data_IF_260122619484
#
_entry.id   IF_260122619484
#
_cell.length_a   1.000
_cell.length_b   1.000
_cell.length_c   1.000
_cell.angle_alpha   90.00
_cell.angle_beta   90.00
_cell.angle_gamma   90.00
#
_symmetry.space_group_name_H-M   'P 1'
#
loop_
_entity.id
_entity.type
_entity.pdbx_description
1 polymer ?
2 non-polymer ?
3 non-polymer ?
4 non-polymer ?
5 water ?
#
# COMPACT_ATOMS: atom_id res chain seq x y z
N UNK A 10 16.63 -16.16 -17.14
CA UNK A 10 15.31 -16.58 -17.57
C UNK A 10 14.23 -16.11 -16.60
N UNK A 11 14.54 -16.19 -15.31
CA UNK A 11 13.57 -15.95 -14.25
C UNK A 11 13.62 -14.48 -13.84
N UNK A 12 12.49 -13.80 -13.96
CA UNK A 12 12.40 -12.41 -13.55
C UNK A 12 12.19 -12.31 -12.04
N UNK A 13 12.79 -11.28 -11.44
CA UNK A 13 12.43 -10.96 -10.07
C UNK A 13 10.93 -10.75 -10.00
N UNK A 14 10.33 -11.24 -8.92
CA UNK A 14 8.88 -11.13 -8.69
C UNK A 14 8.67 -10.45 -7.36
N UNK A 15 8.24 -9.20 -7.39
CA UNK A 15 8.07 -8.39 -6.19
C UNK A 15 6.62 -8.48 -5.76
N UNK A 16 6.38 -9.08 -4.60
CA UNK A 16 5.03 -9.33 -4.11
C UNK A 16 4.59 -8.22 -3.15
N UNK A 17 3.71 -7.37 -3.64
CA UNK A 17 3.19 -6.21 -2.96
C UNK A 17 1.79 -6.49 -2.45
N UNK A 18 1.51 -6.05 -1.24
CA UNK A 18 0.18 -6.18 -0.68
C UNK A 18 -0.31 -4.79 -0.31
N UNK A 19 -1.52 -4.46 -0.78
CA UNK A 19 -2.21 -3.23 -0.41
C UNK A 19 -3.02 -3.49 0.83
N UNK A 20 -2.81 -2.69 1.88
CA UNK A 20 -3.57 -2.79 3.10
C UNK A 20 -4.05 -1.41 3.51
N UNK A 21 -5.07 -1.38 4.35
CA UNK A 21 -5.65 -0.14 4.80
C UNK A 21 -7.15 -0.35 4.95
N UNK A 22 -7.79 0.56 5.69
CA UNK A 22 -9.22 0.46 5.96
C UNK A 22 -10.04 0.82 4.72
N UNK A 23 -11.35 0.71 4.84
CA UNK A 23 -12.21 0.82 3.69
C UNK A 23 -12.26 2.23 3.10
N UNK A 24 -12.33 2.26 1.77
CA UNK A 24 -12.52 3.50 1.03
C UNK A 24 -11.33 4.43 0.95
N UNK A 25 -10.15 4.00 1.43
CA UNK A 25 -8.99 4.88 1.42
C UNK A 25 -8.37 5.02 0.05
N UNK A 26 -8.63 4.09 -0.87
CA UNK A 26 -8.12 4.15 -2.23
C UNK A 26 -7.19 3.03 -2.64
N UNK A 27 -7.24 1.91 -1.90
CA UNK A 27 -6.42 0.76 -2.26
C UNK A 27 -6.68 0.32 -3.69
N UNK A 28 -7.96 0.16 -4.03
CA UNK A 28 -8.28 -0.27 -5.40
C UNK A 28 -7.98 0.81 -6.42
N UNK A 29 -8.33 2.05 -6.11
CA UNK A 29 -8.09 3.13 -7.06
C UNK A 29 -6.61 3.29 -7.35
N UNK A 30 -5.78 3.21 -6.32
CA UNK A 30 -4.33 3.26 -6.53
C UNK A 30 -3.87 2.09 -7.41
N UNK A 31 -4.34 0.89 -7.10
CA UNK A 31 -3.91 -0.29 -7.84
C UNK A 31 -4.30 -0.16 -9.29
N UNK A 32 -5.55 0.22 -9.55
CA UNK A 32 -6.04 0.26 -10.91
C UNK A 32 -5.44 1.42 -11.69
N UNK A 33 -5.13 2.54 -11.04
CA UNK A 33 -4.42 3.62 -11.73
C UNK A 33 -3.03 3.14 -12.15
N UNK A 34 -2.32 2.47 -11.25
CA UNK A 34 -1.02 1.94 -11.60
C UNK A 34 -1.13 0.90 -12.70
N UNK A 35 -2.15 0.07 -12.64
CA UNK A 35 -2.15 -1.07 -13.52
C UNK A 35 -2.65 -0.68 -14.92
N UNK A 36 -3.71 0.16 -14.98
CA UNK A 36 -4.45 0.38 -16.22
C UNK A 36 -4.58 1.86 -16.57
N UNK A 37 -3.93 2.75 -15.83
CA UNK A 37 -3.92 4.17 -16.17
C UNK A 37 -5.34 4.74 -16.22
N UNK A 38 -6.20 4.27 -15.31
CA UNK A 38 -7.57 4.75 -15.22
C UNK A 38 -7.89 5.03 -13.75
N UNK A 39 -8.63 6.10 -13.49
CA UNK A 39 -9.19 6.38 -12.16
C UNK A 39 -10.56 5.72 -12.11
N UNK A 40 -10.69 4.71 -11.26
CA UNK A 40 -11.88 3.87 -11.13
C UNK A 40 -12.52 4.18 -9.79
N UNK A 41 -13.76 4.69 -9.82
CA UNK A 41 -14.38 5.27 -8.65
C UNK A 41 -15.45 4.41 -8.01
N UNK A 42 -15.82 3.28 -8.62
CA UNK A 42 -16.88 2.43 -8.09
C UNK A 42 -16.46 0.97 -8.09
N UNK A 43 -15.22 0.70 -7.67
CA UNK A 43 -14.78 -0.68 -7.55
C UNK A 43 -15.40 -1.31 -6.31
N UNK A 44 -16.07 -2.45 -6.50
CA UNK A 44 -16.76 -3.17 -5.44
C UNK A 44 -15.92 -3.17 -4.17
N UNK A 45 -16.41 -2.53 -3.09
CA UNK A 45 -15.60 -2.44 -1.86
C UNK A 45 -15.21 -3.78 -1.27
N UNK A 46 -15.96 -4.84 -1.52
CA UNK A 46 -15.65 -6.15 -0.98
C UNK A 46 -14.89 -7.05 -1.96
N UNK A 47 -14.54 -6.55 -3.14
CA UNK A 47 -13.90 -7.37 -4.18
C UNK A 47 -12.39 -7.27 -4.02
N UNK A 48 -11.73 -8.39 -3.76
CA UNK A 48 -10.28 -8.46 -3.74
C UNK A 48 -9.80 -9.01 -5.08
N UNK A 49 -8.55 -8.72 -5.40
CA UNK A 49 -8.01 -9.19 -6.66
C UNK A 49 -6.50 -9.07 -6.59
N UNK A 50 -5.83 -9.95 -7.31
CA UNK A 50 -4.38 -9.86 -7.50
C UNK A 50 -4.12 -9.41 -8.93
N UNK A 51 -3.03 -8.67 -9.12
CA UNK A 51 -2.64 -8.12 -10.40
C UNK A 51 -1.17 -8.41 -10.61
N UNK A 52 -0.81 -8.68 -11.87
CA UNK A 52 0.58 -8.94 -12.21
C UNK A 52 0.93 -8.19 -13.48
N UNK A 53 2.07 -7.49 -13.45
CA UNK A 53 2.50 -6.64 -14.54
C UNK A 53 4.02 -6.72 -14.65
N UNK A 54 4.52 -6.74 -15.87
CA UNK A 54 5.95 -6.59 -16.11
C UNK A 54 6.26 -5.10 -16.05
N UNK A 55 7.29 -4.74 -15.30
CA UNK A 55 7.70 -3.35 -15.20
C UNK A 55 9.22 -3.29 -15.16
N UNK A 56 9.76 -2.23 -15.75
CA UNK A 56 11.20 -2.02 -15.86
C UNK A 56 11.57 -1.15 -14.68
N UNK A 57 12.16 -1.77 -13.66
CA UNK A 57 12.56 -1.11 -12.41
C UNK A 57 14.05 -0.79 -12.45
N UNK A 58 14.38 0.50 -12.53
CA UNK A 58 15.76 0.95 -12.62
C UNK A 58 16.52 0.22 -13.70
N UNK A 59 15.86 0.02 -14.84
CA UNK A 59 16.48 -0.65 -15.97
C UNK A 59 16.34 -2.16 -16.00
N UNK A 60 15.89 -2.77 -14.91
CA UNK A 60 15.79 -4.22 -14.82
C UNK A 60 14.33 -4.62 -14.98
N UNK A 61 14.07 -5.50 -15.94
CA UNK A 61 12.71 -5.99 -16.12
C UNK A 61 12.38 -6.95 -14.98
N UNK A 62 11.28 -6.68 -14.29
CA UNK A 62 10.82 -7.43 -13.15
C UNK A 62 9.33 -7.65 -13.31
N UNK A 63 8.78 -8.53 -12.47
CA UNK A 63 7.33 -8.67 -12.38
C UNK A 63 6.88 -8.14 -11.03
N UNK A 64 5.82 -7.34 -11.03
CA UNK A 64 5.16 -6.90 -9.81
C UNK A 64 3.87 -7.70 -9.67
N UNK A 65 3.62 -8.17 -8.46
CA UNK A 65 2.37 -8.81 -8.11
C UNK A 65 1.75 -7.97 -7.00
N UNK A 66 0.52 -7.50 -7.23
CA UNK A 66 -0.18 -6.64 -6.28
C UNK A 66 -1.41 -7.40 -5.79
N UNK A 67 -1.46 -7.69 -4.50
CA UNK A 67 -2.69 -8.15 -3.88
C UNK A 67 -3.45 -6.94 -3.35
N UNK A 68 -4.59 -6.66 -3.96
CA UNK A 68 -5.45 -5.54 -3.59
C UNK A 68 -6.45 -6.11 -2.59
N UNK A 69 -6.10 -6.08 -1.29
CA UNK A 69 -6.98 -6.66 -0.28
C UNK A 69 -8.22 -5.80 -0.07
N UNK A 70 -9.33 -6.45 0.22
CA UNK A 70 -10.62 -5.77 0.33
C UNK A 70 -11.26 -5.99 1.69
N UNK A 71 -10.52 -6.53 2.65
CA UNK A 71 -10.98 -6.57 4.03
C UNK A 71 -11.90 -7.72 4.35
N UNK A 72 -12.13 -8.63 3.41
CA UNK A 72 -13.14 -9.65 3.61
C UNK A 72 -12.63 -10.86 4.40
N UNK A 73 -11.33 -11.11 4.40
CA UNK A 73 -10.78 -12.27 5.12
C UNK A 73 -10.80 -11.95 6.61
N UNK A 74 -11.80 -12.50 7.31
CA UNK A 74 -11.95 -12.31 8.74
C UNK A 74 -11.16 -13.34 9.54
N UNK A 75 -10.88 -14.51 8.97
CA UNK A 75 -10.23 -15.60 9.70
C UNK A 75 -8.74 -15.28 9.82
N UNK A 76 -8.27 -15.17 11.07
CA UNK A 76 -6.98 -14.56 11.34
C UNK A 76 -5.85 -15.40 10.76
N UNK A 77 -5.97 -16.72 10.81
CA UNK A 77 -4.89 -17.56 10.26
C UNK A 77 -4.74 -17.33 8.76
N UNK A 78 -5.86 -17.18 8.05
CA UNK A 78 -5.81 -16.97 6.61
C UNK A 78 -5.29 -15.58 6.27
N UNK A 79 -5.74 -14.56 7.00
CA UNK A 79 -5.21 -13.22 6.80
C UNK A 79 -3.71 -13.22 6.99
N UNK A 80 -3.25 -13.88 8.05
CA UNK A 80 -1.82 -13.97 8.30
C UNK A 80 -1.10 -14.71 7.18
N UNK A 81 -1.73 -15.74 6.63
CA UNK A 81 -1.12 -16.45 5.52
C UNK A 81 -0.96 -15.53 4.32
N UNK A 82 -1.97 -14.72 4.01
CA UNK A 82 -1.82 -13.77 2.90
C UNK A 82 -0.68 -12.78 3.18
N UNK A 83 -0.56 -12.31 4.42
CA UNK A 83 0.52 -11.37 4.73
C UNK A 83 1.89 -12.04 4.64
N UNK A 84 1.97 -13.30 5.07
CA UNK A 84 3.25 -13.99 5.07
C UNK A 84 3.78 -14.13 3.65
N UNK A 85 2.89 -14.26 2.67
CA UNK A 85 3.32 -14.38 1.29
C UNK A 85 3.84 -13.05 0.77
N UNK A 86 3.39 -11.93 1.34
CA UNK A 86 3.81 -10.65 0.84
C UNK A 86 5.26 -10.35 1.17
N UNK A 87 5.90 -9.62 0.28
CA UNK A 87 7.23 -9.10 0.49
C UNK A 87 7.28 -7.62 0.83
N UNK A 88 6.30 -6.85 0.40
CA UNK A 88 6.26 -5.43 0.73
C UNK A 88 4.82 -4.99 0.83
N UNK A 89 4.61 -3.91 1.59
CA UNK A 89 3.26 -3.47 1.92
C UNK A 89 3.10 -1.99 1.65
N UNK A 90 2.04 -1.63 0.96
CA UNK A 90 1.59 -0.26 0.90
C UNK A 90 0.48 -0.15 1.92
N UNK A 91 0.73 0.60 2.96
CA UNK A 91 -0.21 0.79 4.04
C UNK A 91 -0.90 2.12 3.81
N UNK A 92 -2.12 2.05 3.31
CA UNK A 92 -2.80 3.21 2.77
C UNK A 92 -3.83 3.70 3.76
N UNK A 93 -3.90 5.01 3.91
CA UNK A 93 -5.01 5.68 4.59
C UNK A 93 -5.45 6.83 3.71
N UNK A 94 -6.60 7.42 4.04
CA UNK A 94 -7.08 8.58 3.34
C UNK A 94 -6.77 9.81 4.17
N UNK A 95 -6.14 10.81 3.58
CA UNK A 95 -5.92 12.05 4.32
C UNK A 95 -7.23 12.70 4.77
N UNK A 96 -8.36 12.31 4.18
CA UNK A 96 -9.65 12.91 4.52
C UNK A 96 -10.38 12.16 5.63
N UNK A 97 -9.82 11.07 6.15
CA UNK A 97 -10.49 10.28 7.18
C UNK A 97 -9.49 9.95 8.29
N UNK A 98 -9.59 10.67 9.40
CA UNK A 98 -8.65 10.47 10.48
C UNK A 98 -8.67 9.03 10.99
N UNK A 99 -9.85 8.40 11.03
CA UNK A 99 -9.94 7.06 11.58
C UNK A 99 -9.18 6.08 10.72
N UNK A 100 -9.02 6.39 9.42
CA UNK A 100 -8.27 5.49 8.55
C UNK A 100 -6.77 5.61 8.80
N UNK A 101 -6.32 6.80 9.18
CA UNK A 101 -4.95 6.98 9.63
C UNK A 101 -4.71 6.25 10.94
N UNK A 102 -5.63 6.39 11.91
CA UNK A 102 -5.49 5.63 13.15
C UNK A 102 -5.41 4.13 12.87
N UNK A 103 -6.21 3.64 11.92
CA UNK A 103 -6.27 2.21 11.63
C UNK A 103 -4.96 1.66 11.09
N UNK A 104 -4.09 2.52 10.53
CA UNK A 104 -2.85 2.02 9.97
C UNK A 104 -2.01 1.36 11.02
N UNK A 105 -2.12 1.77 12.27
CA UNK A 105 -1.35 1.12 13.33
C UNK A 105 -1.67 -0.37 13.44
N UNK A 106 -2.93 -0.74 13.22
CA UNK A 106 -3.32 -2.15 13.32
C UNK A 106 -2.71 -2.96 12.19
N UNK A 107 -2.79 -2.45 10.98
CA UNK A 107 -2.18 -3.16 9.86
C UNK A 107 -0.69 -3.33 10.07
N UNK A 108 -0.04 -2.29 10.58
CA UNK A 108 1.38 -2.39 10.86
C UNK A 108 1.65 -3.48 11.88
N UNK A 109 0.91 -3.51 12.96
CA UNK A 109 1.16 -4.56 13.96
C UNK A 109 0.91 -5.94 13.37
N UNK A 110 -0.14 -6.08 12.55
CA UNK A 110 -0.45 -7.36 11.94
C UNK A 110 0.69 -7.82 11.04
N UNK A 111 1.25 -6.91 10.26
CA UNK A 111 2.35 -7.24 9.39
C UNK A 111 3.58 -7.63 10.20
N UNK A 112 3.91 -6.84 11.23
CA UNK A 112 5.08 -7.16 12.05
C UNK A 112 4.95 -8.50 12.75
N UNK A 113 3.75 -8.83 13.25
CA UNK A 113 3.56 -10.12 13.90
C UNK A 113 3.88 -11.25 12.92
N UNK A 114 3.53 -11.08 11.65
CA UNK A 114 3.69 -12.15 10.67
C UNK A 114 5.10 -12.16 10.10
N UNK A 115 5.61 -11.00 9.71
CA UNK A 115 6.91 -10.93 9.05
C UNK A 115 8.06 -10.93 10.05
N UNK A 116 7.81 -10.59 11.31
CA UNK A 116 8.80 -10.66 12.38
C UNK A 116 10.05 -9.87 12.02
N UNK A 117 9.86 -8.73 11.36
CA UNK A 117 10.99 -7.94 10.85
C UNK A 117 10.51 -6.50 10.75
N UNK A 118 11.00 -5.65 11.64
CA UNK A 118 10.57 -4.26 11.67
C UNK A 118 11.02 -3.50 10.43
N UNK A 119 11.93 -4.05 9.64
CA UNK A 119 12.37 -3.42 8.41
C UNK A 119 11.69 -4.00 7.18
N UNK A 120 10.58 -4.70 7.36
CA UNK A 120 9.89 -5.25 6.20
C UNK A 120 9.58 -4.10 5.24
N UNK A 121 9.77 -4.28 3.93
CA UNK A 121 9.43 -3.21 2.99
C UNK A 121 8.00 -2.74 3.21
N UNK A 122 7.86 -1.44 3.39
CA UNK A 122 6.62 -0.88 3.87
C UNK A 122 6.63 0.62 3.64
N UNK A 123 5.59 1.14 3.00
CA UNK A 123 5.40 2.57 2.86
C UNK A 123 4.07 2.96 3.53
N UNK A 124 4.08 4.08 4.25
CA UNK A 124 2.85 4.71 4.74
C UNK A 124 2.38 5.66 3.63
N UNK A 125 1.19 5.42 3.10
CA UNK A 125 0.68 6.14 1.94
C UNK A 125 -0.55 6.93 2.34
N UNK A 126 -0.46 8.25 2.26
CA UNK A 126 -1.60 9.09 2.53
C UNK A 126 -2.26 9.43 1.22
N UNK A 127 -3.38 8.79 0.91
CA UNK A 127 -4.04 8.94 -0.38
C UNK A 127 -5.10 10.04 -0.31
N UNK A 128 -5.54 10.48 -1.50
CA UNK A 128 -6.51 11.54 -1.73
C UNK A 128 -5.92 12.93 -1.51
N UNK A 129 -4.66 13.11 -1.91
CA UNK A 129 -4.00 14.39 -1.74
C UNK A 129 -4.60 15.48 -2.60
N UNK A 130 -5.50 15.12 -3.51
CA UNK A 130 -6.18 16.16 -4.27
C UNK A 130 -7.39 16.72 -3.53
N UNK A 131 -7.65 16.24 -2.31
CA UNK A 131 -8.77 16.74 -1.50
C UNK A 131 -8.21 17.50 -0.30
N UNK A 132 -7.29 18.42 -0.57
CA UNK A 132 -6.65 19.16 0.52
C UNK A 132 -7.68 19.85 1.40
N UNK A 133 -8.76 20.36 0.79
CA UNK A 133 -9.80 21.09 1.52
C UNK A 133 -10.62 20.18 2.42
N UNK A 134 -10.45 18.85 2.33
CA UNK A 134 -11.11 17.88 3.20
C UNK A 134 -10.11 17.16 4.10
N UNK A 135 -8.87 17.64 4.17
CA UNK A 135 -7.85 16.96 4.96
C UNK A 135 -8.22 16.93 6.44
N UNK A 136 -8.08 15.73 7.02
CA UNK A 136 -8.30 15.51 8.44
C UNK A 136 -7.02 15.03 9.10
N UNK A 137 -6.04 14.59 8.33
CA UNK A 137 -4.77 14.09 8.84
C UNK A 137 -3.67 15.02 8.37
N UNK A 138 -2.96 15.64 9.30
CA UNK A 138 -1.94 16.59 8.92
C UNK A 138 -0.72 15.89 8.36
N UNK A 139 -0.08 16.56 7.41
CA UNK A 139 1.19 16.05 6.90
C UNK A 139 2.15 15.80 8.05
N UNK A 140 2.22 16.75 8.98
CA UNK A 140 3.15 16.62 10.10
C UNK A 140 2.91 15.33 10.88
N UNK A 141 1.65 15.06 11.23
CA UNK A 141 1.38 13.92 12.09
C UNK A 141 1.60 12.60 11.35
N UNK A 142 1.31 12.57 10.04
CA UNK A 142 1.65 11.38 9.26
C UNK A 142 3.16 11.21 9.13
N UNK A 143 3.89 12.29 8.89
CA UNK A 143 5.34 12.19 8.83
C UNK A 143 5.90 11.73 10.17
N UNK A 144 5.33 12.21 11.27
CA UNK A 144 5.82 11.80 12.58
C UNK A 144 5.60 10.31 12.80
N UNK A 145 4.44 9.80 12.41
CA UNK A 145 4.24 8.36 12.55
C UNK A 145 5.23 7.60 11.68
N UNK A 146 5.47 8.07 10.46
CA UNK A 146 6.40 7.35 9.59
C UNK A 146 7.79 7.37 10.20
N UNK A 147 8.16 8.48 10.81
CA UNK A 147 9.44 8.54 11.49
C UNK A 147 9.50 7.55 12.65
N UNK A 148 8.41 7.43 13.44
CA UNK A 148 8.41 6.48 14.54
C UNK A 148 8.60 5.06 14.06
N UNK A 149 8.06 4.72 12.88
CA UNK A 149 8.16 3.39 12.31
C UNK A 149 9.36 3.19 11.41
N UNK A 150 10.16 4.23 11.18
CA UNK A 150 11.26 4.22 10.22
C UNK A 150 10.79 3.78 8.84
N UNK A 151 9.67 4.34 8.38
CA UNK A 151 9.21 4.11 7.02
C UNK A 151 9.06 5.46 6.33
N UNK A 152 9.03 5.44 5.02
CA UNK A 152 8.80 6.66 4.28
C UNK A 152 7.31 6.94 4.18
N UNK A 153 6.95 8.22 4.23
CA UNK A 153 5.59 8.68 4.03
C UNK A 153 5.49 9.33 2.67
N UNK A 154 4.52 8.88 1.86
CA UNK A 154 4.27 9.45 0.54
C UNK A 154 2.79 9.75 0.45
N UNK A 155 2.44 10.95 0.00
CA UNK A 155 1.05 11.28 -0.29
C UNK A 155 0.77 11.07 -1.77
N UNK A 156 -0.35 10.45 -2.04
CA UNK A 156 -0.75 10.08 -3.37
C UNK A 156 -2.12 10.61 -3.72
N UNK A 157 -2.39 10.61 -5.01
CA UNK A 157 -3.76 10.81 -5.48
C UNK A 157 -3.99 9.80 -6.59
N UNK A 158 -4.89 8.85 -6.36
CA UNK A 158 -5.35 7.97 -7.45
C UNK A 158 -6.11 8.73 -8.52
N UNK A 159 -6.64 9.91 -8.19
CA UNK A 159 -7.38 10.69 -9.17
C UNK A 159 -6.44 11.40 -10.14
N UNK A 160 -5.45 12.12 -9.64
CA UNK A 160 -4.53 12.86 -10.49
C UNK A 160 -3.31 12.06 -10.91
N UNK A 161 -3.12 10.87 -10.32
CA UNK A 161 -1.97 9.98 -10.53
C UNK A 161 -0.76 10.41 -9.70
N UNK A 162 -0.85 11.48 -8.91
CA UNK A 162 0.32 11.97 -8.20
C UNK A 162 0.90 10.89 -7.31
N UNK A 163 2.17 10.59 -7.51
CA UNK A 163 2.98 9.66 -6.72
C UNK A 163 2.47 8.23 -6.77
N UNK A 164 1.62 7.90 -7.72
CA UNK A 164 1.14 6.52 -7.81
C UNK A 164 2.28 5.60 -8.24
N UNK A 165 2.95 5.93 -9.34
CA UNK A 165 4.07 5.11 -9.74
C UNK A 165 5.16 5.13 -8.66
N UNK A 166 5.32 6.27 -7.99
CA UNK A 166 6.35 6.40 -6.97
C UNK A 166 6.16 5.36 -5.86
N UNK A 167 4.96 5.23 -5.34
CA UNK A 167 4.80 4.34 -4.20
C UNK A 167 5.09 2.90 -4.59
N UNK A 168 4.65 2.50 -5.77
CA UNK A 168 4.90 1.12 -6.20
C UNK A 168 6.36 0.91 -6.53
N UNK A 169 6.98 1.85 -7.23
CA UNK A 169 8.38 1.66 -7.57
C UNK A 169 9.25 1.75 -6.35
N UNK A 170 8.96 2.68 -5.44
CA UNK A 170 9.81 2.81 -4.25
C UNK A 170 9.66 1.59 -3.36
N UNK A 171 8.45 1.04 -3.27
CA UNK A 171 8.29 -0.19 -2.50
C UNK A 171 9.07 -1.33 -3.12
N UNK A 172 9.03 -1.44 -4.46
CA UNK A 172 9.84 -2.48 -5.08
C UNK A 172 11.32 -2.26 -4.82
N UNK A 173 11.76 -1.00 -4.76
CA UNK A 173 13.18 -0.77 -4.48
C UNK A 173 13.53 -1.23 -3.07
N UNK A 174 12.60 -1.11 -2.11
CA UNK A 174 12.84 -1.61 -0.77
C UNK A 174 12.88 -3.12 -0.75
N UNK A 175 11.97 -3.77 -1.48
CA UNK A 175 12.01 -5.22 -1.57
C UNK A 175 13.33 -5.68 -2.18
N UNK A 176 13.72 -5.05 -3.29
CA UNK A 176 14.99 -5.39 -3.94
C UNK A 176 16.16 -5.26 -2.98
N UNK A 177 16.20 -4.18 -2.22
CA UNK A 177 17.38 -3.93 -1.39
C UNK A 177 17.43 -4.85 -0.17
N UNK A 178 16.28 -5.13 0.42
CA UNK A 178 16.21 -5.76 1.74
C UNK A 178 16.08 -7.25 1.68
N UNK A 179 15.57 -7.82 0.60
CA UNK A 179 15.42 -9.27 0.50
C UNK A 179 16.52 -9.88 -0.37
X LIG B 1 -10.64 0.93 -1.09
X LIG B 1 -10.23 -0.04 -2.18
X LIG B 1 -9.49 1.29 -0.20
X LIG B 1 -11.83 0.46 -0.26
X LIG B 1 -11.04 2.35 -1.76
X LIG B 1 -11.34 2.62 -3.32
X LIG B 1 -10.07 2.62 -4.14
X LIG B 1 -12.51 1.82 -3.81
X LIG B 1 -11.78 4.16 -3.21
X LIG B 1 -12.95 4.52 -2.49
X LIG B 1 -13.57 5.77 -3.07
X LIG B 1 -12.60 6.82 -2.89
X LIG B 1 -13.89 5.74 -4.56
X LIG B 1 -15.07 6.51 -4.80
X LIG B 1 -12.76 6.46 -5.25
X LIG B 1 -13.09 7.14 -6.44
X LIG B 1 -12.33 7.43 -4.14
X LIG B 1 -10.90 7.70 -4.24
X LIG B 1 -9.92 6.79 -4.15
X LIG B 1 -8.73 7.41 -4.30
X LIG B 1 -8.97 8.72 -4.46
X LIG B 1 -8.16 9.91 -4.65
X LIG B 1 -6.93 9.87 -4.67
X LIG B 1 -8.81 11.07 -4.78
X LIG B 1 -10.16 11.17 -4.72
X LIG B 1 -10.74 12.37 -4.88
X LIG B 1 -10.98 10.12 -4.55
X LIG B 1 -10.42 8.91 -4.40
X LIG B 1 -12.71 4.68 -1.44
X LIG B 1 -13.67 3.70 -2.54
X LIG B 1 -14.53 5.89 -2.57
X LIG B 1 -14.04 4.70 -4.92
X LIG B 1 -15.18 6.63 -5.74
X LIG B 1 -11.99 5.77 -5.63
X LIG B 1 -12.52 6.84 -7.16
X LIG B 1 -12.89 8.36 -4.25
X LIG B 1 -10.05 5.74 -3.97
X LIG B 1 -8.25 11.93 -4.93
X LIG B 1 -10.18 13.19 -5.01
X LIG B 1 -11.74 12.44 -4.84
X LIG C 1 -6.59 -9.24 4.77
X LIG C 1 -7.94 -9.92 2.98
X LIG C 1 -7.77 -9.34 4.20
X LIG C 1 -8.71 -8.43 6.17
X LIG C 1 -5.50 -9.70 4.18
X LIG C 1 -5.60 -10.33 2.95
X LIG C 1 -9.92 -12.67 0.56
X LIG C 1 -11.70 -13.58 1.81
X LIG C 1 -9.28 -9.99 2.48
X LIG C 1 -8.43 -14.00 -0.74
X LIG C 1 -9.08 -16.49 -1.43
X LIG C 1 -7.68 -12.91 -1.12
X LIG C 1 -9.56 -13.88 0.11
X LIG C 1 -11.63 -14.74 0.83
X LIG C 1 -8.02 -11.66 -0.64
X LIG C 1 -9.14 -11.57 0.17
X LIG C 1 -6.84 -10.45 2.34
X LIG C 1 -8.58 -9.07 0.17
X LIG C 1 -8.91 -8.83 4.83
X LIG C 1 -10.99 -9.66 0.59
X LIG C 1 -10.31 -15.05 0.43
X LIG C 1 -11.03 -12.43 1.40
X LIG C 1 -7.00 -15.44 -2.45
X LIG C 1 -7.94 -15.61 -1.34
X LIG C 1 -9.57 -9.94 0.82
X LIG C 1 -8.00 -7.61 6.20
X LIG C 1 -8.31 -9.26 6.74
X LIG C 1 -9.65 -8.11 6.59
X LIG C 1 -4.53 -9.61 4.67
X LIG C 1 -4.71 -10.70 2.45
X LIG C 1 -12.74 -13.31 1.94
X LIG C 1 -11.26 -13.91 2.74
X LIG C 1 -10.04 -10.08 3.12
X LIG C 1 -6.82 -13.03 -1.77
X LIG C 1 -12.07 -15.62 1.29
X LIG C 1 -12.20 -14.48 -0.06
X LIG C 1 -7.44 -10.79 -0.90
X LIG C 1 -6.95 -10.95 1.38
X LIG D 1 -11.02 -2.05 -2.78
X LIG E 1 10.31 -11.89 -4.70
X LIG F 1 0.93 3.83 -16.31
#
# INVERSE_FOLDING_TARGET
MAANKPKGQNSLALHKVIMVGSGGVGKSALTLQFMYDEFVEDYEPTKADSYRKKVVLDGEEVQIDILDTAGQEDYAAIRDNYFRSGEGFLCVFSITEMESFAATADFREQILRVKEDENVPFLLVGNKSDLEDKRQVSVEEAKNRAEQWNVNYVETSAKTRANVDKVFFDLMREIRARLEHHHHHH
GDP PB O1B O2B O3B O3A PA O1A O2A O5' C5' C4' O4' C3' O3' C2' O2' C1' N9 C8 N7 C5 C6 O6 N1 C2 N2 N3 C4 H5' H5'' H4' H3' HO3' H2' HO2' H1' H8 HN1 HN21 HN22
Y0M N1 C4 C5 C6 C7 C8 C10 C13 N C O C1 C11 C12 C2 C3 C9 O1 O2 O3 O4 O5 O6 S S1 H63 H62 H61 H71 H81 H132 H131 HN1 H11 H121 H122 H21 H91
CA CA
CA CA
CA CA
#
